data_IF_483615673192
#
_entry.id   IF_483615673192
#
_cell.length_a   1.000
_cell.length_b   1.000
_cell.length_c   1.000
_cell.angle_alpha   90.00
_cell.angle_beta   90.00
_cell.angle_gamma   90.00
#
_symmetry.space_group_name_H-M   'P 1'
#
loop_
_entity.id
_entity.type
_entity.pdbx_description
1 polymer ?
#
# COMPACT_ATOMS: atom_id res chain seq x y z
N UNK A 1 7.12 -18.88 -4.80
CA UNK A 1 5.58 -17.60 -4.92
C UNK A 1 5.59 -17.61 -6.10
N UNK A 2 3.97 -18.05 -6.79
CA UNK A 2 3.28 -18.16 -7.81
C UNK A 2 3.19 -16.82 -8.95
N UNK A 3 3.14 -15.67 -8.48
CA UNK A 3 3.87 -14.27 -8.87
C UNK A 3 5.13 -14.04 -9.62
N UNK A 4 4.91 -13.91 -11.13
CA UNK A 4 6.46 -13.65 -11.93
C UNK A 4 7.32 -12.55 -11.05
N UNK A 5 8.42 -12.93 -11.67
CA UNK A 5 9.41 -12.06 -11.11
C UNK A 5 9.46 -10.75 -11.94
N UNK A 6 8.63 -9.87 -12.73
CA UNK A 6 8.64 -9.15 -13.12
C UNK A 6 7.93 -7.99 -12.38
N UNK A 7 6.34 -8.82 -12.48
CA UNK A 7 5.17 -8.24 -11.22
C UNK A 7 5.73 -8.10 -10.21
N UNK A 8 6.43 -8.84 -9.46
CA UNK A 8 6.75 -8.86 -8.34
C UNK A 8 7.82 -7.51 -7.93
N UNK A 9 8.70 -7.04 -9.24
CA UNK A 9 9.40 -6.09 -8.86
C UNK A 9 8.74 -4.50 -9.32
N UNK A 10 7.90 -4.80 -10.11
CA UNK A 10 6.74 -3.65 -10.57
C UNK A 10 6.24 -3.53 -9.27
N UNK A 11 5.53 -4.50 -8.19
CA UNK A 11 4.93 -4.06 -7.24
C UNK A 11 5.39 -3.32 -6.42
N UNK A 12 6.70 -3.71 -6.04
CA UNK A 12 7.65 -3.44 -4.72
C UNK A 12 8.02 -1.92 -5.28
N UNK A 13 8.23 -1.21 -6.65
CA UNK A 13 8.94 -0.47 -7.17
C UNK A 13 7.65 0.63 -6.79
N UNK A 14 6.08 0.43 -7.45
CA UNK A 14 4.82 1.00 -6.77
C UNK A 14 5.06 1.35 -5.17
N UNK A 15 5.55 0.34 -4.27
CA UNK A 15 4.96 0.68 -2.84
C UNK A 15 6.28 1.80 -2.81
N UNK A 16 7.23 1.39 -2.73
CA UNK A 16 8.75 2.11 -2.54
C UNK A 16 8.52 3.62 -3.18
N UNK A 17 8.03 3.50 -4.31
CA UNK A 17 7.93 5.00 -4.72
C UNK A 17 6.92 5.70 -4.30
N UNK A 18 5.61 5.30 -3.98
CA UNK A 18 4.72 6.01 -3.50
C UNK A 18 4.56 6.29 -2.15
N UNK A 19 5.70 5.36 -1.39
CA UNK A 19 6.20 5.90 0.26
C UNK A 19 7.51 7.17 -0.07
N UNK A 20 8.08 7.01 -1.22
CA UNK A 20 9.23 8.12 -1.14
C UNK A 20 7.92 9.89 -1.83
N UNK A 21 6.50 9.49 -2.53
CA UNK A 21 6.35 10.25 -2.22
C UNK A 21 5.47 11.08 -1.22
N UNK A 22 5.07 10.01 -0.55
CA UNK A 22 4.27 10.69 0.70
C UNK A 22 5.66 11.01 1.91
N UNK A 23 6.07 10.91 1.56
CA UNK A 23 7.96 11.31 2.57
C UNK A 23 8.11 12.55 2.15
N UNK A 24 7.76 12.94 1.32
CA UNK A 24 8.60 14.04 0.34
C UNK A 24 7.33 14.88 0.22
N UNK A 25 6.17 14.95 -0.05
CA UNK A 25 4.91 15.76 -0.55
C UNK A 25 4.25 16.03 1.21
N UNK A 26 4.50 14.70 1.97
CA UNK A 26 3.39 14.65 3.24
C UNK A 26 2.39 14.13 2.98
N UNK A 27 1.19 13.74 4.13
CA UNK A 27 0.22 13.17 4.12
C UNK A 27 -0.59 13.89 3.91
N UNK A 28 -1.94 14.43 3.63
CA UNK A 28 -3.22 15.10 3.83
C UNK A 28 -3.92 14.52 5.36
N UNK A 29 -3.47 14.92 6.35
CA UNK A 29 -4.52 14.83 7.75
C UNK A 29 -6.06 14.96 7.55
N UNK A 30 -6.49 15.71 6.38
CA UNK A 30 -8.42 16.16 6.22
C UNK A 30 -8.65 15.04 5.75
N UNK A 31 -8.11 13.43 5.16
CA UNK A 31 -8.93 12.60 4.67
C UNK A 31 -9.65 11.90 5.92
N UNK A 32 -8.35 11.87 7.11
CA UNK A 32 -8.90 11.38 8.57
C UNK A 32 -10.20 12.08 9.13
N UNK A 33 -10.40 13.41 8.76
CA UNK A 33 -11.33 14.37 9.59
C UNK A 33 -12.16 14.32 8.49
N UNK A 34 -12.37 13.86 7.82
CA UNK A 34 -13.52 13.56 6.98
C UNK A 34 -14.66 12.48 7.18
N UNK A 35 -13.70 11.82 7.67
CA UNK A 35 -14.23 9.77 7.96
C UNK A 35 -14.18 9.80 9.38
N UNK A 36 -13.79 10.71 10.49
CA UNK A 36 -13.58 10.95 11.50
C UNK A 36 -13.39 9.92 12.97
N UNK A 37 -12.13 9.77 12.19
CA UNK A 37 -11.13 8.71 12.75
C UNK A 37 -10.50 9.65 13.96
N UNK A 38 -10.47 8.49 15.06
CA UNK A 38 -9.85 9.27 16.80
C UNK A 38 -8.34 8.92 16.37
N UNK A 39 -7.42 8.45 15.55
CA UNK A 39 -6.14 8.48 15.28
C UNK A 39 -5.68 8.03 13.80
N UNK A 40 -5.40 9.51 13.75
CA UNK A 40 -5.08 9.88 12.24
C UNK A 40 -3.72 9.16 11.34
N UNK A 41 -3.19 8.72 12.38
CA UNK A 41 -2.02 8.07 11.41
C UNK A 41 -2.15 6.78 11.36
N UNK A 42 -2.97 5.88 11.87
CA UNK A 42 -3.43 4.71 11.88
C UNK A 42 -4.29 4.63 10.82
N UNK A 43 -5.31 5.47 10.72
CA UNK A 43 -6.25 6.02 10.08
C UNK A 43 -5.64 5.96 8.17
N UNK A 44 -4.40 6.56 8.41
CA UNK A 44 -3.57 6.77 7.24
C UNK A 44 -2.82 5.71 6.77
N UNK A 45 -2.18 4.84 7.85
CA UNK A 45 -1.63 3.74 7.18
C UNK A 45 -2.32 3.14 6.87
N UNK A 46 -3.32 2.52 7.12
CA UNK A 46 -4.07 1.69 6.63
C UNK A 46 -5.01 2.02 4.94
N UNK A 47 -5.27 3.48 4.75
CA UNK A 47 -5.65 3.96 3.75
C UNK A 47 -4.45 3.65 2.63
N UNK A 48 -3.19 4.20 2.93
CA UNK A 48 -1.92 3.58 2.20
C UNK A 48 -1.66 2.42 1.68
N UNK A 49 -1.97 1.44 2.94
CA UNK A 49 -1.96 0.04 2.76
C UNK A 49 -2.61 -0.43 1.65
N UNK A 50 -4.41 0.19 1.80
CA UNK A 50 -5.10 -0.58 1.04
C UNK A 50 -4.92 0.03 -0.43
N UNK A 51 -4.81 1.18 -0.20
CA UNK A 51 -4.51 2.16 -1.80
C UNK A 51 -2.95 1.18 -2.32
N UNK A 52 -2.00 0.37 -1.85
CA UNK A 52 -1.12 -0.49 -2.36
C UNK A 52 -1.45 -1.67 -2.47
N UNK A 53 -2.01 -2.33 -2.18
CA UNK A 53 -3.15 -3.41 -2.46
C UNK A 53 -3.86 -3.54 -3.45
N UNK A 54 -4.52 -2.55 -3.36
CA UNK A 54 -5.61 -2.34 -4.22
C UNK A 54 -4.96 -1.91 -5.76
N UNK A 55 -4.23 -1.24 -6.05
CA UNK A 55 -3.50 -0.81 -7.02
C UNK A 55 -2.77 -1.94 -7.63
N UNK A 56 -2.12 -2.69 -7.02
CA UNK A 56 -1.42 -4.11 -7.50
C UNK A 56 -2.30 -5.14 -8.18
N UNK A 57 -3.63 -5.41 -7.11
CA UNK A 57 -4.80 -6.04 -7.78
C UNK A 57 -5.13 -6.07 -8.94
N UNK A 58 -5.30 -4.00 -9.22
CA UNK A 58 -5.46 -3.87 -10.42
C UNK A 58 -4.74 -4.04 -11.09
N UNK A 59 -3.81 -3.74 -11.38
CA UNK A 59 -2.55 -3.56 -12.22
C UNK A 59 -1.98 -5.43 -12.26
N UNK A 60 -2.48 -6.60 -11.66
CA UNK A 60 -2.34 -7.80 -11.99
C UNK A 60 -3.46 -8.05 -13.47
N UNK A 61 -4.66 -7.22 -12.82
CA UNK A 61 -5.89 -7.75 -13.71
C UNK A 61 -5.44 -7.20 -15.36
N UNK A 62 -5.08 -6.16 -14.80
CA UNK A 62 -4.55 -5.28 -16.29
C UNK A 62 -3.56 -6.05 -17.44
N UNK A 63 -2.37 -6.52 -16.29
CA UNK A 63 -1.43 -7.62 -16.61
C UNK A 63 -1.50 -8.77 -17.74
N UNK A 64 -2.49 -9.39 -16.93
CA UNK A 64 -2.57 -11.06 -16.67
C UNK A 64 -4.09 -11.04 -17.56
N UNK A 65 -4.31 -10.11 -17.63
CA UNK A 65 -6.43 -10.31 -17.92
C UNK A 65 -6.97 -11.20 -17.04
N UNK A 66 -6.93 -11.47 -15.89
CA UNK A 66 -7.92 -12.49 -14.96
C UNK A 66 -8.01 -11.96 -13.41
N UNK A 67 -8.60 -11.97 -13.02
CA UNK A 67 -8.11 -11.72 -11.35
C UNK A 67 -7.84 -12.96 -11.20
N UNK A 68 -6.66 -12.27 -9.70
CA UNK A 68 -5.47 -13.41 -8.84
C UNK A 68 -6.36 -14.08 -7.99
N UNK A 69 -5.33 -15.41 -8.35
CA UNK A 69 -6.15 -16.12 -7.59
C UNK A 69 -5.86 -16.20 -5.90
N UNK A 70 -6.50 -16.96 -5.10
CA UNK A 70 -6.30 -16.30 -3.16
C UNK A 70 -4.80 -16.10 -2.74
N UNK A 71 -4.23 -17.32 -3.88
CA UNK A 71 -2.40 -17.44 -3.37
C UNK A 71 -2.18 -16.22 -3.57
N UNK A 72 -2.25 -15.84 -4.85
CA UNK A 72 -1.69 -14.64 -5.69
C UNK A 72 -1.88 -13.76 -4.89
N UNK A 73 -3.14 -13.11 -4.67
CA UNK A 73 -3.45 -12.11 -3.51
C UNK A 73 -2.40 -12.47 -2.76
N UNK A 74 -2.51 -13.02 -1.99
CA UNK A 74 -2.16 -13.33 -0.58
C UNK A 74 -0.48 -12.65 -0.85
N UNK A 75 0.13 -13.53 -1.89
CA UNK A 75 1.47 -12.77 -2.08
C UNK A 75 1.36 -11.49 -2.32
N UNK A 76 0.79 -11.11 -3.01
CA UNK A 76 0.59 -9.23 -3.39
C UNK A 76 0.73 -8.43 -1.82
N UNK A 77 -0.09 -8.87 -1.22
CA UNK A 77 -0.13 -8.02 0.76
C UNK A 77 0.95 -8.59 1.38
N UNK A 78 1.54 -9.52 0.54
CA UNK A 78 3.09 -10.21 1.62
C UNK A 78 3.84 -8.88 1.02
N UNK A 79 3.94 -8.55 -0.40
CA UNK A 79 4.93 -7.37 -0.68
C UNK A 79 4.71 -6.35 -0.04
N UNK A 80 3.28 -5.93 0.06
CA UNK A 80 3.48 -4.92 0.07
C UNK A 80 3.46 -4.90 2.04
N UNK A 81 3.31 -5.93 2.70
CA UNK A 81 3.58 -6.30 4.35
C UNK A 81 5.21 -5.81 4.54
N UNK A 82 6.18 -6.28 3.59
CA UNK A 82 7.12 -6.34 3.83
C UNK A 82 8.08 -4.79 4.23
N UNK A 83 7.20 -3.90 3.16
CA UNK A 83 7.45 -2.69 4.03
C UNK A 83 6.75 -2.00 5.37
N UNK A 84 6.08 -2.99 6.03
CA UNK A 84 5.09 -2.52 7.38
C UNK A 84 6.03 -1.51 8.39
N UNK A 85 7.18 -1.70 8.55
CA UNK A 85 8.07 -1.08 9.43
C UNK A 85 7.87 0.37 9.04
N UNK A 86 8.31 0.65 7.68
CA UNK A 86 8.75 2.09 6.90
C UNK A 86 7.42 2.50 7.41
N UNK A 87 6.49 2.02 6.52
CA UNK A 87 5.11 2.52 6.56
C UNK A 87 4.37 2.78 8.10
N UNK A 88 4.70 1.89 9.48
CA UNK A 88 4.14 2.39 10.44
C UNK A 88 5.13 3.79 10.66
N UNK A 89 5.87 3.61 10.55
CA UNK A 89 7.12 4.30 11.46
C UNK A 89 6.97 5.87 10.63
N UNK A 90 6.44 5.87 9.37
CA UNK A 90 6.42 6.94 8.30
C UNK A 90 4.77 7.81 9.08
N UNK A 91 3.28 7.04 9.48
CA UNK A 91 2.46 7.60 9.54
C UNK A 91 2.48 7.58 11.28
N UNK A 92 3.12 6.72 11.98
CA UNK A 92 3.14 7.16 13.21
C UNK A 92 3.35 8.79 13.98
N UNK A 93 3.90 9.65 12.69
CA UNK A 93 3.86 11.47 13.10
C UNK A 93 2.87 11.69 13.05
N UNK A 94 1.61 11.30 12.36
CA UNK A 94 0.43 11.47 12.14
C UNK A 94 -0.12 11.78 13.48
N UNK A 95 0.32 10.56 14.45
CA UNK A 95 -0.51 10.17 15.95
C UNK A 95 -0.31 11.56 16.43
N UNK A 96 -1.59 11.69 17.35
CA UNK A 96 -1.42 12.76 18.33
C UNK A 96 -1.18 11.90 19.99
#
# INVERSE_FOLDING_TARGET
MTLDSEFIKQTNKLVSETLKLYQNAGASPRISEVWRCKNTGDFLCGFFVGEMVGSALSAFQVFHKRVPTAQEHMEIVEIVENYSEEITEFFSQFNS
#
